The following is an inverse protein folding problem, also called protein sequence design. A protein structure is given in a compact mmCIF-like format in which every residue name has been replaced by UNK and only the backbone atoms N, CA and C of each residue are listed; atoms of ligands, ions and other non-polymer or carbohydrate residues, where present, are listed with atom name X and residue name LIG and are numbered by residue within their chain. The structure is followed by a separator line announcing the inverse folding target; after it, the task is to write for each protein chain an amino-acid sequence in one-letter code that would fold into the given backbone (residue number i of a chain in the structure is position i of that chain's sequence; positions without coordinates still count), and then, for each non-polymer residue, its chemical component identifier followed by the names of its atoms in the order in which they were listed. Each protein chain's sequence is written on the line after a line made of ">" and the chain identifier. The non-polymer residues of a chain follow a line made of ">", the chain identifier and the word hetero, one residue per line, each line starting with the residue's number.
data_IF_677817327210
#
_entry.id   IF_677817327210
#
_cell.length_a   1.000
_cell.length_b   1.000
_cell.length_c   1.000
_cell.angle_alpha   90.00
_cell.angle_beta   90.00
_cell.angle_gamma   90.00
#
_symmetry.space_group_name_H-M   'P 1'
#
loop_
_entity.id
_entity.type
_entity.pdbx_description
1 polymer ?
#
# COMPACT_ATOMS: atom_id res chain seq x y z
N UNK A 1 -31.65 4.92 18.43
CA UNK A 1 -30.80 6.16 18.86
C UNK A 1 -29.67 6.00 17.58
N UNK A 2 -30.14 7.34 16.49
CA UNK A 2 -29.65 7.63 15.61
C UNK A 2 -28.71 8.93 15.92
N UNK A 3 -27.55 8.32 15.46
CA UNK A 3 -26.20 9.19 15.56
C UNK A 3 -26.52 10.12 14.04
N UNK A 4 -26.53 11.37 14.69
CA UNK A 4 -26.88 12.63 13.48
C UNK A 4 -25.23 13.02 13.31
N UNK A 5 -24.48 12.08 12.43
CA UNK A 5 -23.21 12.76 12.24
C UNK A 5 -23.24 14.07 11.17
N UNK A 6 -22.81 15.07 12.02
CA UNK A 6 -22.51 16.49 11.78
C UNK A 6 -21.53 16.75 10.92
N UNK A 7 -22.13 16.97 9.66
CA UNK A 7 -21.55 17.34 8.31
C UNK A 7 -20.96 19.09 8.98
N UNK A 8 -19.72 18.76 8.74
CA UNK A 8 -18.86 20.08 8.90
C UNK A 8 -19.14 21.09 7.96
N UNK A 9 -20.29 22.18 7.66
CA UNK A 9 -20.81 23.03 6.94
C UNK A 9 -19.35 23.95 5.81
N UNK A 10 -19.04 23.20 5.11
CA UNK A 10 -18.26 24.26 4.01
C UNK A 10 -19.26 24.98 3.49
N UNK A 11 -19.10 26.20 4.44
CA UNK A 11 -19.94 27.30 3.86
C UNK A 11 -19.72 27.99 2.24
N UNK A 12 -20.20 28.05 1.49
CA UNK A 12 -19.86 28.98 -0.33
C UNK A 12 -19.61 30.16 0.05
N UNK A 13 -18.55 30.85 -0.60
CA UNK A 13 -18.65 31.65 -1.15
C UNK A 13 -17.83 32.21 -2.46
N UNK A 14 -18.61 32.85 -3.81
CA UNK A 14 -18.80 32.80 -4.63
C UNK A 14 -17.89 33.93 -5.34
N UNK A 15 -16.93 33.09 -6.22
CA UNK A 15 -16.89 33.74 -7.78
C UNK A 15 -15.34 34.53 -7.67
N UNK A 16 -13.92 33.71 -7.60
CA UNK A 16 -13.36 34.02 -8.56
C UNK A 16 -12.66 32.98 -9.11
N UNK A 17 -11.96 33.09 -10.39
CA UNK A 17 -11.42 31.95 -11.36
C UNK A 17 -10.27 31.28 -10.44
N UNK A 18 -10.28 29.99 -10.65
CA UNK A 18 -9.00 29.11 -9.69
C UNK A 18 -9.15 28.09 -10.65
N UNK A 19 -7.80 27.59 -10.91
CA UNK A 19 -7.91 26.28 -11.81
C UNK A 19 -7.88 24.90 -11.56
N UNK A 20 -8.76 24.22 -12.45
CA UNK A 20 -9.35 22.85 -11.93
C UNK A 20 -7.58 22.10 -12.10
N UNK A 21 -6.83 21.48 -11.08
CA UNK A 21 -6.00 20.90 -10.53
C UNK A 21 -6.88 19.23 -11.32
N UNK A 22 -6.00 18.40 -11.64
CA UNK A 22 -6.23 17.14 -12.03
C UNK A 22 -4.85 16.03 -11.74
N UNK A 23 -5.70 14.98 -11.16
CA UNK A 23 -4.65 13.53 -10.71
C UNK A 23 -4.43 12.35 -12.04
N UNK A 24 -3.36 11.58 -12.18
CA UNK A 24 -2.51 10.75 -13.27
C UNK A 24 -2.51 9.83 -11.85
N UNK A 25 -2.80 8.33 -12.43
CA UNK A 25 -2.04 7.74 -11.69
C UNK A 25 -1.87 6.60 -12.47
N UNK A 26 -0.49 5.75 -12.46
CA UNK A 26 -0.31 4.42 -13.49
C UNK A 26 0.39 3.64 -12.48
N UNK A 27 0.21 2.27 -12.71
CA UNK A 27 0.73 1.33 -12.33
C UNK A 27 0.01 -0.19 -12.67
N UNK A 28 0.94 -0.67 -13.35
CA UNK A 28 1.18 -2.26 -13.89
C UNK A 28 1.43 -3.38 -12.86
N UNK A 29 0.27 -3.95 -12.96
CA UNK A 29 0.53 -5.46 -11.84
C UNK A 29 0.85 -6.65 -12.95
N UNK A 30 1.48 -7.15 -11.75
CA UNK A 30 2.08 -8.49 -12.12
C UNK A 30 2.07 -9.14 -10.54
N UNK A 31 1.66 -10.36 -10.51
CA UNK A 31 0.84 -10.73 -9.23
C UNK A 31 1.77 -12.34 -9.45
N UNK A 32 2.77 -12.76 -8.14
CA UNK A 32 2.52 -13.59 -7.47
C UNK A 32 2.88 -13.86 -5.73
N UNK A 33 1.57 -14.79 -5.24
CA UNK A 33 1.90 -15.59 -3.54
C UNK A 33 2.51 -16.81 -4.04
N UNK A 34 3.19 -16.94 -2.60
CA UNK A 34 3.48 -18.14 -1.90
C UNK A 34 3.31 -17.76 -0.43
N UNK A 35 2.56 -18.58 0.16
CA UNK A 35 1.54 -18.53 1.73
C UNK A 35 2.81 -19.44 2.36
N UNK A 36 3.49 -19.51 3.52
CA UNK A 36 3.31 -20.20 4.64
C UNK A 36 3.61 -19.82 6.09
N UNK A 37 2.37 -20.03 6.71
CA UNK A 37 1.94 -20.07 8.67
C UNK A 37 3.16 -20.70 8.67
N UNK A 38 3.56 -20.16 10.06
CA UNK A 38 3.83 -20.26 11.22
C UNK A 38 3.53 -21.19 12.30
N UNK A 39 3.74 -22.05 13.31
CA UNK A 39 3.37 -22.37 14.56
C UNK A 39 4.49 -21.99 15.46
N UNK A 40 4.34 -21.74 16.76
CA UNK A 40 4.59 -21.46 18.26
C UNK A 40 5.73 -22.39 18.85
N UNK A 41 6.40 -21.90 19.79
CA UNK A 41 6.89 -22.52 20.89
C UNK A 41 5.98 -23.07 22.26
N UNK A 42 6.53 -24.11 22.75
CA UNK A 42 7.36 -23.77 24.40
C UNK A 42 7.82 -24.91 24.61
N UNK A 43 8.74 -25.25 25.98
CA UNK A 43 9.16 -25.61 26.79
C UNK A 43 9.99 -26.60 27.14
N UNK A 44 10.91 -26.74 28.02
CA UNK A 44 11.71 -27.37 29.09
C UNK A 44 11.28 -28.42 30.19
N UNK A 45 11.76 -29.02 30.26
CA UNK A 45 11.86 -29.94 31.61
C UNK A 45 13.54 -30.46 31.45
N UNK A 46 13.94 -30.48 32.94
CA UNK A 46 15.15 -31.04 33.59
C UNK A 46 15.09 -32.19 33.93
N UNK A 47 16.61 -32.56 34.76
CA UNK A 47 17.55 -33.18 34.46
C UNK A 47 17.72 -35.13 34.89
N UNK A 48 18.09 -35.56 34.57
CA UNK A 48 18.85 -36.88 34.87
C UNK A 48 19.83 -37.10 34.35
N UNK A 49 20.87 -37.56 35.32
CA UNK A 49 22.42 -37.50 35.13
C UNK A 49 22.36 -38.72 34.65
N UNK A 50 23.30 -39.07 33.47
CA UNK A 50 23.64 -40.51 33.07
C UNK A 50 24.63 -40.26 32.09
N UNK A 51 25.98 -40.78 32.35
CA UNK A 51 27.22 -41.01 32.11
C UNK A 51 27.93 -39.91 30.82
N UNK A 52 28.71 -39.58 31.38
CA UNK A 52 29.95 -38.37 30.01
C UNK A 52 30.70 -39.58 29.38
N UNK A 53 30.02 -40.62 28.70
CA UNK A 53 31.31 -41.62 27.93
C UNK A 53 30.81 -41.09 26.85
N UNK A 54 31.70 -40.00 25.89
CA UNK A 54 31.88 -40.04 24.56
C UNK A 54 30.99 -39.59 23.46
N UNK A 55 30.77 -38.04 23.79
CA UNK A 55 30.48 -37.60 22.67
C UNK A 55 31.57 -35.91 22.00
N UNK A 56 32.51 -36.41 21.74
CA UNK A 56 33.68 -35.98 21.03
C UNK A 56 34.08 -36.28 19.83
N UNK A 57 33.35 -36.66 19.00
CA UNK A 57 33.57 -37.48 17.66
C UNK A 57 33.58 -35.96 16.09
N UNK A 58 34.88 -35.44 16.07
CA UNK A 58 34.41 -34.30 15.22
C UNK A 58 33.61 -34.67 14.26
N UNK A 59 32.63 -33.49 13.93
CA UNK A 59 31.53 -33.94 12.67
C UNK A 59 32.50 -34.42 11.56
N UNK A 60 32.39 -34.94 10.90
CA UNK A 60 33.12 -35.42 9.48
C UNK A 60 33.36 -34.34 8.84
N UNK A 61 34.42 -34.04 8.04
CA UNK A 61 34.65 -32.58 7.29
C UNK A 61 33.52 -31.92 6.28
N UNK A 62 32.79 -33.71 6.15
CA UNK A 62 31.83 -33.29 4.78
C UNK A 62 30.19 -32.54 5.60
N UNK A 63 29.92 -33.10 6.67
CA UNK A 63 29.19 -32.66 7.05
C UNK A 63 29.25 -31.04 7.03
N UNK A 64 30.28 -30.38 8.06
CA UNK A 64 30.97 -29.37 8.47
C UNK A 64 31.19 -27.94 7.26
N UNK A 65 31.24 -28.73 5.86
CA UNK A 65 30.92 -28.07 4.30
C UNK A 65 29.76 -28.07 3.59
N UNK A 66 29.14 -28.85 4.18
CA UNK A 66 27.52 -28.91 4.06
C UNK A 66 26.53 -28.09 4.98
N UNK A 67 27.12 -27.41 6.28
CA UNK A 67 26.19 -26.68 6.57
C UNK A 67 27.11 -25.53 6.13
N UNK A 68 28.00 -25.26 6.02
CA UNK A 68 29.06 -23.88 5.64
C UNK A 68 27.87 -23.48 4.29
N UNK A 69 28.34 -24.52 3.43
CA UNK A 69 27.31 -24.17 1.90
C UNK A 69 25.42 -23.73 1.94
N UNK A 70 25.00 -24.76 3.01
CA UNK A 70 23.61 -23.66 3.02
C UNK A 70 23.61 -22.87 3.88
N UNK A 71 24.69 -22.64 4.84
CA UNK A 71 24.56 -20.84 5.70
C UNK A 71 24.99 -19.71 4.40
N UNK A 72 25.86 -20.30 3.31
CA UNK A 72 26.30 -19.01 2.54
C UNK A 72 25.06 -19.14 1.59
N UNK A 73 24.77 -20.02 0.87
CA UNK A 73 23.42 -19.73 0.52
C UNK A 73 21.92 -19.18 1.06
N UNK A 74 21.95 -19.43 2.34
CA UNK A 74 20.97 -18.53 3.19
C UNK A 74 21.21 -17.36 3.01
N UNK A 75 22.41 -16.67 3.44
CA UNK A 75 23.05 -15.62 3.87
C UNK A 75 22.66 -14.89 2.42
N UNK A 76 23.26 -15.26 1.37
CA UNK A 76 23.05 -14.75 -0.37
C UNK A 76 21.65 -14.20 -0.79
N UNK A 77 20.79 -15.48 -0.26
CA UNK A 77 19.36 -15.10 -0.69
C UNK A 77 19.04 -14.19 0.11
N UNK A 78 19.15 -14.18 1.69
CA UNK A 78 18.58 -12.69 2.54
C UNK A 78 19.47 -11.61 2.24
N UNK A 79 20.87 -11.55 1.80
CA UNK A 79 21.19 -9.83 0.70
C UNK A 79 20.68 -9.55 -0.44
N UNK A 80 20.30 -10.99 -1.39
CA UNK A 80 19.85 -10.43 -2.48
C UNK A 80 18.42 -9.95 -2.41
N UNK A 81 17.40 -10.40 -1.20
CA UNK A 81 16.10 -9.93 -1.33
C UNK A 81 16.50 -8.32 -0.43
N UNK A 82 17.10 -7.99 0.45
CA UNK A 82 17.40 -7.04 1.20
C UNK A 82 18.00 -5.86 -0.24
N UNK A 83 19.23 -6.04 -0.76
CA UNK A 83 19.58 -5.33 -1.89
C UNK A 83 18.41 -5.04 -2.80
N UNK A 84 17.28 -5.82 -3.22
CA UNK A 84 16.20 -6.01 -4.08
C UNK A 84 15.13 -4.77 -2.78
N UNK A 85 14.75 -5.17 -1.63
CA UNK A 85 13.72 -4.18 -1.36
C UNK A 85 14.78 -2.82 -1.22
N UNK A 86 15.63 -2.57 -0.85
CA UNK A 86 16.53 -1.13 -1.24
C UNK A 86 16.05 -0.25 -2.35
N UNK A 87 16.13 -1.20 -3.48
CA UNK A 87 16.21 -0.89 -4.85
C UNK A 87 15.06 -0.08 -4.85
N UNK A 88 13.70 -1.44 -4.78
CA UNK A 88 12.03 -1.06 -5.05
C UNK A 88 12.09 0.39 -3.87
N UNK A 89 12.95 1.08 -2.68
CA UNK A 89 12.50 2.02 -2.07
C UNK A 89 13.08 3.06 -2.53
N UNK A 90 14.63 3.12 -3.15
CA UNK A 90 15.23 3.83 -3.85
C UNK A 90 14.22 4.28 -5.13
N UNK A 91 13.65 3.55 -5.66
CA UNK A 91 13.03 4.23 -7.17
C UNK A 91 11.70 4.15 -7.12
N UNK A 92 10.78 4.32 -5.54
CA UNK A 92 9.75 4.51 -4.85
C UNK A 92 10.18 5.69 -4.67
N UNK A 93 10.92 6.10 -4.11
CA UNK A 93 11.97 7.53 -3.26
C UNK A 93 11.74 8.36 -4.76
N UNK A 94 12.50 8.05 -5.72
CA UNK A 94 13.16 8.68 -6.73
C UNK A 94 11.78 8.71 -8.11
N UNK A 95 11.53 7.72 -8.47
CA UNK A 95 10.05 7.72 -8.99
C UNK A 95 8.83 7.66 -8.33
N UNK A 96 8.73 8.54 -7.03
CA UNK A 96 7.74 8.47 -6.00
C UNK A 96 6.55 10.06 -6.98
N UNK A 97 5.42 9.85 -6.42
CA UNK A 97 4.71 10.11 -6.98
C UNK A 97 4.44 11.88 -7.36
N UNK A 98 4.92 12.61 -8.62
CA UNK A 98 4.97 13.40 -9.25
C UNK A 98 3.96 14.97 -9.06
N UNK A 99 3.01 14.58 -8.50
CA UNK A 99 1.95 15.02 -7.78
C UNK A 99 1.96 16.31 -7.04
N UNK A 100 2.65 17.75 -6.78
CA UNK A 100 2.73 18.36 -6.24
C UNK A 100 1.56 18.84 -5.45
N UNK A 101 0.28 18.91 -6.45
CA UNK A 101 -1.02 19.43 -5.87
C UNK A 101 -1.43 19.26 -4.95
N UNK A 102 -1.68 20.35 -4.04
CA UNK A 102 -2.18 20.33 -2.73
C UNK A 102 -3.58 21.28 -2.73
N UNK A 103 -4.49 20.84 -2.03
CA UNK A 103 -5.73 21.02 -1.88
C UNK A 103 -6.04 21.26 -0.04
N UNK A 104 -6.62 22.72 0.06
CA UNK A 104 -7.46 23.00 0.98
C UNK A 104 -8.39 22.44 1.22
N UNK A 105 -9.53 21.69 2.76
CA UNK A 105 -10.69 21.47 3.74
C UNK A 105 -11.13 22.15 2.64
N UNK A 106 -12.52 21.86 2.18
CA UNK A 106 -13.93 22.62 1.17
C UNK A 106 -13.28 23.18 0.30
N UNK A 107 -12.24 22.27 -0.69
CA UNK A 107 -12.45 22.77 -1.85
C UNK A 107 -13.05 21.80 -2.49
N UNK A 108 -13.28 22.54 -3.96
CA UNK A 108 -13.82 21.56 -4.48
C UNK A 108 -12.81 21.06 -5.68
N UNK A 109 -12.33 19.81 -5.96
CA UNK A 109 -11.85 18.62 -7.22
C UNK A 109 -12.42 18.13 -7.84
N UNK A 110 -11.59 18.25 -8.84
CA UNK A 110 -12.29 17.33 -9.89
C UNK A 110 -11.68 15.52 -9.86
N UNK A 111 -12.69 14.61 -10.20
CA UNK A 111 -11.84 13.38 -10.08
C UNK A 111 -11.46 12.54 -11.81
N UNK A 112 -10.65 12.41 -11.82
CA UNK A 112 -10.34 11.64 -13.19
C UNK A 112 -11.02 9.88 -13.45
N UNK A 113 -11.72 10.31 -14.06
CA UNK A 113 -12.05 8.77 -14.71
C UNK A 113 -11.43 7.71 -15.24
N UNK A 114 -10.26 8.14 -15.35
CA UNK A 114 -9.19 7.28 -16.42
C UNK A 114 -8.75 5.98 -15.53
N UNK A 115 -9.00 5.82 -14.41
CA UNK A 115 -8.32 5.21 -12.67
C UNK A 115 -9.59 4.62 -12.28
N UNK A 116 -10.41 4.78 -12.21
CA UNK A 116 -11.73 4.90 -11.54
C UNK A 116 -12.44 3.07 -11.97
N UNK A 117 -12.92 2.69 -11.28
CA UNK A 117 -14.12 1.30 -11.34
C UNK A 117 -15.08 1.40 -12.30
N UNK A 118 -14.84 0.85 -13.50
CA UNK A 118 -15.52 0.69 -14.49
C UNK A 118 -17.02 1.37 -13.85
N UNK A 119 -17.32 0.56 -12.83
CA UNK A 119 -18.91 0.79 -12.14
C UNK A 119 -19.32 2.52 -11.95
N UNK A 120 -18.41 2.56 -11.30
CA UNK A 120 -17.94 4.47 -10.60
C UNK A 120 -18.23 5.44 -12.21
N UNK A 121 -17.95 5.20 -13.26
CA UNK A 121 -18.04 6.37 -14.00
C UNK A 121 -19.28 5.40 -15.52
N UNK A 122 -19.84 4.18 -15.38
CA UNK A 122 -20.73 3.33 -15.97
C UNK A 122 -21.57 4.48 -16.28
N UNK A 123 -22.47 5.11 -16.01
CA UNK A 123 -23.57 6.09 -16.02
C UNK A 123 -23.13 7.30 -17.37
N UNK A 124 -21.85 7.23 -17.36
CA UNK A 124 -21.62 8.36 -18.58
C UNK A 124 -21.31 7.41 -20.31
N UNK A 125 -22.07 6.28 -20.04
CA UNK A 125 -21.76 5.67 -21.20
C UNK A 125 -20.74 5.08 -22.14
N UNK A 126 -21.01 5.11 -23.68
CA UNK A 126 -19.76 4.85 -24.35
C UNK A 126 -18.16 5.62 -23.90
N UNK A 127 -17.10 4.83 -24.02
CA UNK A 127 -15.55 5.44 -23.42
C UNK A 127 -15.54 6.82 -24.26
N UNK A 128 -16.10 6.99 -25.75
CA UNK A 128 -15.70 7.72 -26.49
C UNK A 128 -16.00 9.09 -26.42
N UNK A 129 -17.52 9.15 -25.52
CA UNK A 129 -17.99 10.34 -25.01
C UNK A 129 -18.39 10.40 -23.23
N UNK A 130 -17.65 9.76 -22.67
CA UNK A 130 -17.94 9.70 -21.29
C UNK A 130 -16.47 11.13 -21.06
N UNK A 131 -16.80 11.51 -19.84
CA UNK A 131 -16.35 12.70 -19.32
C UNK A 131 -15.18 12.33 -19.17
N UNK A 132 -13.62 13.00 -19.04
CA UNK A 132 -12.67 12.69 -18.57
C UNK A 132 -12.66 12.66 -16.93
N UNK A 133 -13.29 13.63 -16.64
CA UNK A 133 -13.47 14.09 -15.40
C UNK A 133 -14.74 14.08 -14.63
N UNK A 134 -14.74 13.47 -13.49
CA UNK A 134 -16.44 13.67 -13.36
C UNK A 134 -16.48 14.76 -12.00
N UNK A 135 -17.39 15.54 -11.75
CA UNK A 135 -18.07 16.38 -10.09
C UNK A 135 -16.85 16.95 -9.54
N UNK A 136 -17.08 18.38 -9.17
CA UNK A 136 -16.79 19.26 -8.33
C UNK A 136 -17.22 17.82 -7.19
N UNK A 137 -16.41 17.79 -6.15
CA UNK A 137 -16.56 16.99 -4.61
C UNK A 137 -15.62 18.02 -4.25
N UNK A 138 -16.54 18.22 -2.84
CA UNK A 138 -16.11 18.65 -1.49
C UNK A 138 -15.22 18.00 -0.70
N UNK A 139 -13.94 18.35 -0.58
CA UNK A 139 -12.36 17.76 0.40
C UNK A 139 -13.09 18.15 1.71
N UNK A 140 -13.33 16.89 2.52
CA UNK A 140 -13.48 17.24 3.76
C UNK A 140 -12.44 17.35 4.59
N UNK A 141 -11.84 16.31 4.41
CA UNK A 141 -10.35 16.49 5.18
C UNK A 141 -9.05 15.85 4.69
N UNK A 142 -7.85 16.64 4.99
CA UNK A 142 -6.49 16.23 4.50
C UNK A 142 -5.56 15.30 5.72
N UNK A 143 -5.10 14.28 5.07
CA UNK A 143 -4.29 13.45 6.25
C UNK A 143 -2.67 12.98 5.07
N UNK A 144 -1.71 14.06 5.17
CA UNK A 144 -0.67 14.14 4.31
C UNK A 144 -1.23 14.55 3.37
N UNK A 145 -0.61 12.97 2.28
CA UNK A 145 -1.31 13.21 0.92
C UNK A 145 -2.06 12.74 0.35
N UNK A 146 -3.04 12.08 1.54
CA UNK A 146 -4.44 11.16 1.32
C UNK A 146 -5.51 12.30 1.93
N UNK A 147 -6.80 12.44 0.77
CA UNK A 147 -7.38 13.22 0.80
C UNK A 147 -8.99 12.93 0.85
N UNK A 148 -9.99 12.73 2.01
CA UNK A 148 -11.09 12.68 2.10
C UNK A 148 -12.10 13.56 1.51
N UNK A 149 -12.96 12.76 0.39
CA UNK A 149 -13.64 13.96 -0.46
C UNK A 149 -15.50 13.12 -0.01
N UNK A 150 -16.32 13.91 0.02
CA UNK A 150 -17.96 13.88 -0.14
C UNK A 150 -18.25 13.14 -1.41
N UNK A 151 -18.23 11.72 -0.79
CA UNK A 151 -18.70 10.97 -2.01
C UNK A 151 -19.56 10.03 -1.90
N UNK A 152 -20.17 10.39 -2.46
CA UNK A 152 -21.76 9.33 -2.28
C UNK A 152 -21.68 7.86 -2.16
N UNK A 153 -22.17 7.17 -1.33
CA UNK A 153 -21.75 5.50 -1.03
C UNK A 153 -21.91 4.86 -2.38
N UNK A 154 -23.50 5.38 -3.30
CA UNK A 154 -24.11 4.43 -4.55
C UNK A 154 -22.78 4.64 -5.63
N UNK A 155 -21.67 5.61 -5.65
CA UNK A 155 -20.66 5.28 -6.79
C UNK A 155 -19.87 4.05 -6.49
N UNK A 156 -19.99 3.40 -4.90
CA UNK A 156 -18.75 2.54 -4.73
C UNK A 156 -17.63 2.81 -5.01
N UNK A 157 -16.80 4.17 -3.94
CA UNK A 157 -15.25 4.33 -4.11
C UNK A 157 -15.21 4.84 -2.94
N UNK A 158 -14.15 4.50 -2.93
CA UNK A 158 -13.41 4.88 -1.46
C UNK A 158 -13.69 6.25 -1.05
N UNK A 159 -13.86 6.79 -0.58
CA UNK A 159 -13.87 8.52 -0.08
C UNK A 159 -12.57 8.74 0.00
N UNK A 160 -11.62 8.16 0.81
CA UNK A 160 -10.25 8.84 0.30
C UNK A 160 -9.35 8.09 -0.69
N UNK A 161 -8.38 9.36 -0.91
CA UNK A 161 -7.74 9.19 -2.16
C UNK A 161 -6.57 10.11 -2.19
N UNK A 162 -5.15 9.45 -2.37
CA UNK A 162 -4.00 9.98 -2.94
C UNK A 162 -3.79 10.61 -3.56
N UNK A 163 -3.15 11.92 -3.69
CA UNK A 163 -2.29 12.55 -4.59
C UNK A 163 -1.32 12.16 -3.98
#
# INVERSE_FOLDING_TARGET
>A
MTTRRQAASCSGNETTNKNYGSVQGTDTATKENTTVQGTDSAQEAGPAAGKNAVLNKPFSTQAMDFFQRRQAVIRLVQDAIAASVDRQKLNADNVGRGNTNEFEKCSLVLLATQNLPRHAASDFGASKLAPRFIGPFTMLERHGNAYTLDIASSMGLHPTFYV
#
